data_IF_937123542077
#
_entry.id   IF_937123542077
#
_cell.length_a   1.000
_cell.length_b   1.000
_cell.length_c   1.000
_cell.angle_alpha   90.00
_cell.angle_beta   90.00
_cell.angle_gamma   90.00
#
_symmetry.space_group_name_H-M   'P 1'
#
loop_
_entity.id
_entity.type
_entity.pdbx_description
1 polymer ?
#
# COMPACT_ATOMS: atom_id res chain seq x y z
N UNK A 1 -14.18 -20.51 0.52
CA UNK A 1 -15.25 -19.25 0.63
C UNK A 1 -14.41 -18.01 0.94
N UNK A 2 -13.24 -17.74 2.26
CA UNK A 2 -12.58 -16.59 2.36
C UNK A 2 -11.50 -16.25 1.21
N UNK A 3 -11.43 -16.64 0.65
CA UNK A 3 -10.34 -16.64 -0.74
C UNK A 3 -10.75 -15.87 -1.84
N UNK A 4 -12.17 -16.29 -2.21
CA UNK A 4 -13.19 -15.54 -2.86
C UNK A 4 -13.10 -13.89 -2.22
N UNK A 5 -13.62 -13.88 -1.19
CA UNK A 5 -14.09 -12.88 -1.17
C UNK A 5 -12.95 -11.47 -0.47
N UNK A 6 -11.45 -12.29 -0.41
CA UNK A 6 -10.14 -11.34 -0.32
C UNK A 6 -9.83 -11.08 -1.75
N UNK A 7 -9.81 -11.83 -2.82
CA UNK A 7 -9.95 -11.54 -4.03
C UNK A 7 -10.28 -10.51 -4.87
N UNK A 8 -12.00 -10.34 -3.88
CA UNK A 8 -13.06 -9.44 -4.52
C UNK A 8 -12.44 -7.68 -3.77
N UNK A 9 -12.17 -8.23 -2.31
CA UNK A 9 -11.89 -6.73 -1.89
C UNK A 9 -10.00 -6.18 -2.43
N UNK A 10 -9.22 -7.47 -2.49
CA UNK A 10 -7.86 -6.99 -2.48
C UNK A 10 -7.34 -7.51 -3.38
N UNK A 11 -6.34 -6.99 -4.56
CA UNK A 11 -5.49 -7.79 -5.47
C UNK A 11 -4.68 -8.90 -4.43
N UNK A 12 -4.15 -9.60 -5.32
CA UNK A 12 -3.42 -11.08 -5.02
C UNK A 12 -2.05 -11.01 -3.74
N UNK A 13 -2.27 -11.83 -2.54
CA UNK A 13 -1.17 -11.41 -1.92
C UNK A 13 0.08 -12.54 -2.54
N UNK A 14 0.93 -10.77 -2.52
CA UNK A 14 2.53 -11.34 -3.03
C UNK A 14 3.49 -11.51 -2.19
N UNK A 15 3.21 -10.64 -0.95
CA UNK A 15 4.54 -10.35 0.05
C UNK A 15 4.17 -11.53 1.57
N UNK A 16 4.85 -11.72 2.17
CA UNK A 16 5.10 -12.35 3.26
C UNK A 16 3.95 -11.30 4.56
N UNK A 17 3.72 -9.91 4.38
CA UNK A 17 3.18 -9.23 5.00
C UNK A 17 1.30 -9.21 4.56
N UNK A 18 0.95 -9.64 3.38
CA UNK A 18 0.21 -9.26 2.86
C UNK A 18 -1.31 -10.35 3.30
N UNK A 19 -1.03 -11.58 3.51
CA UNK A 19 -1.97 -12.37 4.69
C UNK A 19 -2.25 -11.87 6.18
N UNK A 20 -1.36 -11.23 6.80
CA UNK A 20 -1.26 -10.52 8.23
C UNK A 20 -2.21 -9.42 7.76
N UNK A 21 -1.65 -8.90 6.85
CA UNK A 21 -2.84 -7.33 6.85
C UNK A 21 -4.03 -7.48 6.50
N UNK A 22 -4.50 -8.32 5.67
CA UNK A 22 -5.64 -8.68 5.25
C UNK A 22 -6.78 -9.56 5.92
N UNK A 23 -5.90 -10.17 7.23
CA UNK A 23 -7.01 -11.21 8.00
C UNK A 23 -7.30 -9.62 9.17
N UNK A 24 -6.02 -8.93 9.82
CA UNK A 24 -6.46 -7.65 10.45
C UNK A 24 -7.77 -6.93 9.76
N UNK A 25 -7.42 -7.08 8.75
CA UNK A 25 -8.50 -5.99 8.31
C UNK A 25 -10.15 -6.69 8.05
N UNK A 26 -10.07 -8.34 7.81
CA UNK A 26 -11.79 -8.81 7.86
C UNK A 26 -11.67 -8.86 9.25
N UNK A 27 -11.02 -8.70 9.99
CA UNK A 27 -11.28 -8.64 11.49
C UNK A 27 -11.73 -7.30 11.89
N UNK A 28 -11.42 -6.39 11.75
CA UNK A 28 -12.14 -5.19 12.16
C UNK A 28 -13.36 -4.87 11.29
N UNK A 29 -13.12 -4.96 9.94
CA UNK A 29 -14.46 -5.29 8.93
C UNK A 29 -15.71 -5.87 9.71
N UNK A 30 -15.44 -7.35 9.71
CA UNK A 30 -16.47 -7.93 10.47
C UNK A 30 -17.20 -7.85 11.66
N UNK A 31 -15.98 -7.28 12.54
CA UNK A 31 -16.42 -7.16 13.62
C UNK A 31 -17.05 -5.78 13.88
N UNK A 32 -16.88 -4.52 13.16
CA UNK A 32 -17.65 -2.98 12.99
C UNK A 32 -18.80 -3.59 12.13
N UNK A 33 -19.00 -4.58 11.09
CA UNK A 33 -20.07 -4.86 10.64
C UNK A 33 -21.13 -5.34 11.57
N UNK A 34 -20.90 -6.31 12.25
CA UNK A 34 -21.61 -7.17 13.53
C UNK A 34 -21.78 -5.93 14.75
N UNK A 35 -21.01 -4.80 14.93
CA UNK A 35 -22.05 -3.93 15.97
C UNK A 35 -22.85 -2.69 15.42
N UNK A 36 -22.30 -2.59 14.22
CA UNK A 36 -23.19 -1.96 13.49
C UNK A 36 -24.34 -2.43 13.06
N UNK A 37 -24.96 -3.98 13.19
CA UNK A 37 -26.04 -4.43 12.72
C UNK A 37 -26.86 -4.38 14.00
N UNK A 38 -25.71 -4.99 15.57
CA UNK A 38 -26.68 -5.08 16.80
C UNK A 38 -27.14 -3.82 17.30
N UNK A 39 -26.49 -2.33 16.76
CA UNK A 39 -26.61 -1.07 17.28
C UNK A 39 -28.47 -1.01 16.18
N UNK A 40 -28.33 -0.83 14.69
CA UNK A 40 -29.28 -0.54 13.91
C UNK A 40 -30.17 -1.50 14.32
N UNK A 41 -30.37 -3.13 14.63
CA UNK A 41 -31.72 -3.76 14.36
C UNK A 41 -32.17 -3.04 15.98
N UNK A 42 -31.18 -3.31 17.11
CA UNK A 42 -31.67 -2.84 18.50
C UNK A 42 -32.56 -1.53 18.25
N UNK A 43 -31.79 -0.60 18.01
CA UNK A 43 -32.66 0.56 17.72
C UNK A 43 -33.62 0.46 17.12
N UNK A 44 -34.18 -0.12 15.81
CA UNK A 44 -35.08 -0.32 15.20
C UNK A 44 -35.90 -1.01 16.03
N UNK A 45 -35.55 -2.01 16.71
CA UNK A 45 -36.76 -3.19 17.45
C UNK A 45 -36.63 -2.50 18.75
N UNK A 46 -36.33 -1.30 19.32
CA UNK A 46 -36.50 -0.33 20.23
C UNK A 46 -38.12 0.51 19.83
N UNK A 47 -37.50 1.22 18.34
CA UNK A 47 -38.32 1.99 18.13
C UNK A 47 -39.74 1.50 17.38
N UNK A 48 -39.88 0.34 17.02
CA UNK A 48 -41.30 -0.45 17.01
C UNK A 48 -41.69 -0.66 18.03
N UNK A 49 -41.60 -1.23 18.77
CA UNK A 49 -41.84 -2.11 20.22
C UNK A 49 -42.18 -0.73 21.36
N UNK A 50 -41.40 0.56 21.50
CA UNK A 50 -42.14 1.04 22.04
C UNK A 50 -42.45 2.23 21.43
N UNK A 51 -43.04 2.48 20.42
CA UNK A 51 -43.75 3.41 19.34
C UNK A 51 -45.17 3.56 20.51
N UNK A 52 -44.98 4.75 20.67
CA UNK A 52 -46.78 5.57 21.23
C UNK A 52 -47.42 5.18 20.10
N UNK A 53 -48.93 4.80 20.05
CA UNK A 53 -49.88 4.66 19.05
C UNK A 53 -51.37 5.58 19.63
N UNK A 54 -51.41 6.07 18.09
CA UNK A 54 -52.81 7.34 18.81
C UNK A 54 -53.71 6.59 19.17
N UNK A 55 -54.49 6.84 20.41
CA UNK A 55 -55.80 6.24 21.56
C UNK A 55 -54.93 5.54 22.42
N UNK A 56 -53.87 5.16 22.61
CA UNK A 56 -53.35 4.10 23.44
C UNK A 56 -52.81 4.72 25.02
N UNK A 57 -53.63 4.48 26.07
CA UNK A 57 -53.01 5.40 27.43
C UNK A 57 -50.88 5.42 27.45
N UNK A 58 -50.60 5.93 27.96
CA UNK A 58 -49.29 6.65 28.29
C UNK A 58 -48.89 5.29 29.52
N UNK A 59 -48.66 3.86 29.72
CA UNK A 59 -48.42 2.93 30.33
C UNK A 59 -47.05 3.73 30.84
N UNK A 60 -46.64 3.97 32.20
CA UNK A 60 -45.64 4.30 32.82
C UNK A 60 -44.71 3.05 32.87
N UNK A 61 -43.73 3.73 31.92
CA UNK A 61 -42.55 2.63 32.18
C UNK A 61 -42.09 2.57 33.42
N UNK A 62 -40.66 1.46 33.80
CA UNK A 62 -40.66 1.06 35.27
C UNK A 62 -39.19 2.30 35.29
N UNK A 63 -39.13 2.84 36.39
CA UNK A 63 -38.09 3.42 36.70
C UNK A 63 -36.74 3.81 36.86
N UNK A 64 -36.64 2.09 36.24
CA UNK A 64 -34.98 1.45 36.50
C UNK A 64 -34.73 2.39 35.08
N UNK A 65 -33.53 3.23 35.12
CA UNK A 65 -32.96 3.76 33.92
C UNK A 65 -31.48 3.38 33.83
N UNK A 66 -31.31 2.45 34.93
CA UNK A 66 -29.48 2.05 34.83
C UNK A 66 -29.74 0.63 34.71
N UNK A 67 -28.65 0.20 33.79
CA UNK A 67 -28.23 -1.45 34.00
C UNK A 67 -26.62 -1.27 34.40
N UNK A 68 -26.18 -1.67 34.98
CA UNK A 68 -24.48 -2.17 35.48
C UNK A 68 -23.69 -2.88 34.49
N UNK A 69 -25.30 -3.96 34.16
CA UNK A 69 -24.42 -5.36 33.92
C UNK A 69 -24.29 -4.70 31.72
N UNK A 70 -25.51 -4.11 31.51
CA UNK A 70 -25.87 -3.59 29.96
C UNK A 70 -25.02 -2.63 29.61
N UNK A 71 -24.35 -1.83 30.54
CA UNK A 71 -23.35 -0.79 30.33
C UNK A 71 -22.12 -1.26 30.53
N UNK A 72 -22.05 -2.41 31.41
CA UNK A 72 -20.36 -2.58 31.49
C UNK A 72 -20.11 -3.64 30.14
N UNK A 73 -21.27 -4.25 29.71
CA UNK A 73 -21.06 -4.81 28.34
C UNK A 73 -20.79 -3.98 27.67
N UNK A 74 -21.65 -2.69 27.26
CA UNK A 74 -21.30 -1.84 26.40
C UNK A 74 -19.62 -1.25 26.53
N UNK A 75 -19.17 -1.36 27.56
CA UNK A 75 -17.75 -0.78 27.22
C UNK A 75 -16.46 -1.93 27.31
N UNK A 76 -16.89 -3.27 27.96
CA UNK A 76 -16.31 -4.06 28.15
C UNK A 76 -16.00 -5.06 26.25
N UNK A 77 -16.59 -4.93 25.89
CA UNK A 77 -16.60 -5.63 24.62
C UNK A 77 -16.03 -4.90 23.48
N UNK A 78 -16.24 -3.54 23.27
CA UNK A 78 -15.73 -2.68 22.29
C UNK A 78 -13.99 -2.66 22.67
N UNK A 79 -13.81 -2.44 24.55
CA UNK A 79 -12.52 -2.57 24.69
C UNK A 79 -11.38 -3.74 24.51
N UNK A 80 -12.54 -4.76 24.40
CA UNK A 80 -11.75 -5.75 24.43
C UNK A 80 -11.65 -5.82 22.68
N UNK A 81 -12.66 -5.92 22.22
CA UNK A 81 -11.79 -5.58 20.69
C UNK A 81 -10.98 -4.42 20.15
N UNK A 82 -10.47 -3.51 20.77
CA UNK A 82 -10.12 -2.43 20.53
C UNK A 82 -8.63 -3.00 20.77
N UNK A 83 -8.58 -4.02 22.01
CA UNK A 83 -7.21 -4.28 22.54
C UNK A 83 -6.38 -5.48 21.92
N UNK A 84 -7.62 -6.10 21.17
CA UNK A 84 -7.15 -7.07 20.21
C UNK A 84 -6.73 -6.56 18.84
N UNK A 85 -7.11 -5.02 18.42
CA UNK A 85 -6.80 -5.03 17.34
C UNK A 85 -5.49 -4.05 17.21
N UNK A 86 -5.22 -3.40 18.68
CA UNK A 86 -3.92 -2.85 18.77
C UNK A 86 -3.00 -3.55 18.67
N UNK A 87 -3.05 -4.91 19.59
CA UNK A 87 -1.76 -5.73 19.50
C UNK A 87 -1.83 -6.56 18.40
N UNK A 88 -2.78 -7.21 17.91
CA UNK A 88 -2.43 -6.96 16.51
C UNK A 88 -1.74 -5.85 15.18
N UNK A 89 -2.29 -4.96 15.13
CA UNK A 89 -1.81 -4.02 14.92
C UNK A 89 -0.39 -3.68 15.03
N UNK A 90 -0.12 -3.27 16.29
CA UNK A 90 1.60 -3.10 16.56
C UNK A 90 2.71 -4.59 16.43
N UNK A 91 1.71 -5.61 16.18
CA UNK A 91 2.68 -6.31 15.49
C UNK A 91 3.29 -6.60 14.28
N UNK A 92 2.05 -6.63 13.44
CA UNK A 92 2.15 -6.47 12.39
C UNK A 92 2.81 -5.07 11.95
N UNK A 93 2.60 -4.01 12.33
CA UNK A 93 3.38 -2.32 12.02
C UNK A 93 5.37 -2.75 12.17
N UNK A 94 5.46 -3.82 13.65
CA UNK A 94 6.44 -4.03 13.76
C UNK A 94 7.36 -4.73 12.92
N UNK A 95 6.68 -5.86 11.88
CA UNK A 95 6.90 -6.89 11.21
C UNK A 95 7.50 -5.53 9.75
N UNK A 96 7.18 -4.62 9.38
CA UNK A 96 6.64 -3.88 8.36
C UNK A 96 8.12 -2.66 8.51
N UNK A 97 8.39 -2.46 9.62
CA UNK A 97 9.26 -1.40 10.16
C UNK A 97 10.99 -1.93 10.13
N UNK A 98 10.63 -2.73 10.48
CA UNK A 98 12.10 -3.73 11.28
C UNK A 98 12.47 -4.46 9.78
N UNK A 99 13.60 -3.72 9.29
CA UNK A 99 14.35 -4.34 7.91
C UNK A 99 14.90 -5.41 8.51
N UNK A 100 15.21 -6.20 7.56
CA UNK A 100 16.02 -7.50 7.85
C UNK A 100 17.51 -7.32 7.25
N UNK A 101 18.49 -7.45 8.22
CA UNK A 101 20.15 -7.18 7.97
C UNK A 101 20.46 -7.95 6.29
N UNK A 102 20.29 -8.62 5.78
CA UNK A 102 20.01 -9.53 4.50
C UNK A 102 19.69 -8.56 3.20
N UNK A 103 18.67 -7.53 3.72
CA UNK A 103 18.08 -7.26 2.45
C UNK A 103 18.76 -6.28 1.32
N UNK A 104 18.34 -6.70 0.07
CA UNK A 104 19.04 -6.17 -1.20
C UNK A 104 18.53 -4.49 -1.02
N UNK A 105 19.13 -3.90 -0.94
CA UNK A 105 19.31 -2.11 -1.26
C UNK A 105 18.71 -2.06 -2.52
N UNK A 106 17.93 -1.03 -2.69
CA UNK A 106 17.36 -0.42 -3.98
C UNK A 106 16.87 1.15 -3.47
N UNK A 107 17.49 2.10 -4.26
CA UNK A 107 17.01 3.19 -4.26
C UNK A 107 16.46 3.64 -5.23
N UNK A 108 15.09 4.53 -4.77
CA UNK A 108 13.99 4.67 -4.99
C UNK A 108 13.62 6.20 -5.08
N UNK A 109 13.55 6.59 -6.64
CA UNK A 109 13.74 8.02 -6.88
C UNK A 109 12.72 8.43 -7.27
N UNK A 110 11.34 9.43 -6.81
CA UNK A 110 10.50 9.93 -7.60
C UNK A 110 10.47 10.89 -8.60
N UNK A 111 10.26 11.57 -9.41
CA UNK A 111 10.10 12.60 -10.22
C UNK A 111 8.86 12.81 -10.81
N UNK A 112 8.85 13.88 -11.06
CA UNK A 112 6.69 13.89 -12.50
C UNK A 112 7.52 13.29 -13.39
N UNK A 113 7.09 12.60 -14.22
CA UNK A 113 6.02 11.25 -13.85
C UNK A 113 6.61 10.23 -13.88
N UNK A 114 7.62 9.71 -13.28
CA UNK A 114 8.18 8.65 -13.56
C UNK A 114 8.89 8.12 -12.14
N UNK A 115 9.96 6.62 -12.30
CA UNK A 115 10.10 6.24 -10.93
C UNK A 115 11.69 5.55 -11.41
N UNK A 116 12.77 5.90 -10.77
CA UNK A 116 14.00 5.56 -11.21
C UNK A 116 14.46 4.58 -9.93
N UNK A 117 15.22 3.19 -10.31
CA UNK A 117 15.43 2.45 -9.29
C UNK A 117 17.14 2.44 -9.71
N UNK A 118 17.81 2.67 -8.66
CA UNK A 118 19.49 2.51 -8.49
C UNK A 118 19.54 1.05 -7.69
N UNK A 119 20.62 0.00 -8.58
CA UNK A 119 21.15 -1.11 -7.63
C UNK A 119 22.13 -0.57 -7.51
N UNK A 120 22.40 -1.98 -6.31
CA UNK A 120 23.79 -1.80 -5.61
C UNK A 120 24.61 -1.73 -6.51
N UNK A 121 24.54 -3.04 -7.39
CA UNK A 121 25.59 -3.31 -8.89
C UNK A 121 26.07 -1.72 -9.39
N UNK A 122 25.18 -1.06 -9.36
CA UNK A 122 25.81 0.79 -10.47
C UNK A 122 24.36 0.86 -11.35
N UNK A 123 23.51 -0.47 -11.72
CA UNK A 123 22.88 -0.27 -12.78
C UNK A 123 21.54 0.51 -12.89
N UNK A 124 21.19 0.96 -13.35
CA UNK A 124 19.91 2.00 -12.95
C UNK A 124 18.51 1.82 -13.91
N UNK A 125 17.55 1.40 -13.53
CA UNK A 125 16.28 1.45 -14.52
C UNK A 125 15.04 2.45 -14.24
N UNK A 126 14.19 2.62 -15.30
CA UNK A 126 13.26 3.67 -15.12
C UNK A 126 11.71 3.00 -15.39
N UNK A 127 10.67 3.04 -14.89
CA UNK A 127 9.55 2.68 -14.46
C UNK A 127 9.38 1.03 -14.49
N UNK A 128 10.66 0.03 -14.24
CA UNK A 128 10.61 -1.01 -13.83
C UNK A 128 11.25 -1.62 -12.65
N UNK A 129 10.89 -1.82 -11.73
CA UNK A 129 11.71 -2.36 -10.37
C UNK A 129 11.97 -4.26 -10.72
N UNK A 130 13.09 -4.46 -10.78
CA UNK A 130 13.44 -6.18 -11.00
C UNK A 130 13.74 -6.61 -9.68
N UNK A 131 13.24 -7.92 -8.50
CA UNK A 131 13.39 -8.00 -7.58
C UNK A 131 13.42 -9.40 -7.49
N UNK A 132 14.19 -10.10 -6.86
CA UNK A 132 14.26 -11.79 -6.57
C UNK A 132 13.30 -11.97 -6.05
N UNK A 133 12.60 -13.56 -6.32
CA UNK A 133 11.28 -13.66 -5.10
C UNK A 133 12.24 -14.52 -3.86
N UNK A 134 11.59 -14.28 -2.39
CA UNK A 134 11.91 -14.90 -1.51
C UNK A 134 13.09 -14.47 -1.03
N UNK A 135 13.30 -13.15 -1.38
CA UNK A 135 14.90 -12.61 -0.74
C UNK A 135 14.22 -11.48 -0.14
N UNK A 136 14.58 -10.46 1.10
CA UNK A 136 14.13 -9.17 1.20
C UNK A 136 15.07 -8.09 0.47
N UNK A 137 13.65 -7.18 0.44
CA UNK A 137 14.33 -6.34 -0.84
C UNK A 137 14.21 -4.98 0.34
N UNK A 138 14.90 -3.91 0.54
CA UNK A 138 14.89 -2.73 1.36
C UNK A 138 14.95 -1.52 0.16
N UNK A 139 13.75 -0.72 0.54
CA UNK A 139 13.61 0.36 -0.31
C UNK A 139 13.85 1.81 0.29
N UNK A 140 15.14 2.69 -0.55
CA UNK A 140 15.17 3.89 0.33
C UNK A 140 14.65 5.16 -1.19
N UNK A 141 13.55 5.25 -0.25
CA UNK A 141 12.74 6.37 -0.87
C UNK A 141 13.08 7.88 -1.10
N UNK A 142 12.94 8.58 -2.36
CA UNK A 142 13.40 9.93 -2.22
C UNK A 142 12.62 10.24 -3.51
N UNK A 143 12.42 11.83 -3.40
CA UNK A 143 12.00 12.37 -4.67
C UNK A 143 13.08 13.67 -5.31
N UNK A 144 13.11 13.88 -6.30
CA UNK A 144 13.40 15.38 -7.02
C UNK A 144 12.99 16.41 -6.45
N UNK A 145 11.80 16.31 -6.78
CA UNK A 145 10.79 17.69 -7.10
C UNK A 145 9.32 17.46 -5.95
N UNK A 146 8.64 16.72 -5.75
CA UNK A 146 7.15 17.20 -5.17
C UNK A 146 7.19 15.99 -4.47
N UNK A 147 6.32 16.35 -3.69
CA UNK A 147 5.83 14.56 -2.97
C UNK A 147 5.09 13.76 -3.49
N UNK A 148 5.79 12.17 -3.43
CA UNK A 148 5.14 11.19 -3.89
C UNK A 148 4.48 10.29 -3.57
N UNK A 149 4.21 8.85 -3.45
CA UNK A 149 3.90 8.40 -2.73
C UNK A 149 3.67 6.72 -3.53
N UNK A 150 5.24 6.01 -3.08
CA UNK A 150 5.07 4.99 -3.68
C UNK A 150 4.52 3.67 -2.77
N UNK A 151 3.59 3.11 -4.21
CA UNK A 151 2.45 2.06 -3.71
C UNK A 151 2.84 0.66 -4.28
N UNK A 152 2.54 -0.66 -3.48
CA UNK A 152 2.86 -1.82 -4.86
C UNK A 152 1.46 -2.78 -3.61
N UNK A 153 0.22 -2.75 -4.52
CA UNK A 153 -0.70 -3.00 -3.82
C UNK A 153 -1.01 -4.33 -3.65
N UNK A 154 -0.38 -5.13 -4.47
CA UNK A 154 0.22 -6.78 -3.98
C UNK A 154 1.01 -7.09 -3.01
N UNK A 155 2.04 -6.37 -2.35
CA UNK A 155 2.48 -6.46 -1.39
C UNK A 155 1.73 -5.85 -0.25
N UNK A 156 1.11 -4.86 -0.30
CA UNK A 156 0.50 -4.15 1.19
C UNK A 156 1.24 -3.20 1.53
N UNK A 157 2.30 -3.03 0.85
CA UNK A 157 3.21 -1.71 1.00
C UNK A 157 2.92 -0.82 0.01
N UNK A 158 3.13 0.97 1.44
CA UNK A 158 2.55 1.94 0.93
C UNK A 158 3.95 2.83 1.82
N UNK A 159 4.76 3.70 1.14
CA UNK A 159 5.60 4.87 1.90
C UNK A 159 5.79 6.04 1.17
N UNK A 160 5.82 7.22 1.63
CA UNK A 160 5.79 8.72 0.87
C UNK A 160 7.13 8.66 0.81
N UNK A 161 7.50 9.65 -0.84
CA UNK A 161 8.60 9.71 -1.70
C UNK A 161 8.87 11.59 -1.04
N UNK A 162 9.91 11.87 0.17
CA UNK A 162 10.00 13.26 0.35
C UNK A 162 11.09 13.65 -0.54
N UNK A 163 10.72 15.32 -0.65
CA UNK A 163 12.06 15.83 -1.27
C UNK A 163 12.88 16.16 -0.02
N UNK A 164 14.38 15.93 -0.30
CA UNK A 164 14.99 16.06 0.57
C UNK A 164 15.09 15.47 2.01
N UNK A 165 14.48 14.07 1.79
CA UNK A 165 14.42 13.20 2.84
C UNK A 165 14.38 11.75 2.82
N UNK A 166 15.07 10.86 2.89
CA UNK A 166 15.02 9.41 3.04
C UNK A 166 14.31 8.65 3.93
N UNK A 167 12.78 8.12 3.25
CA UNK A 167 12.03 6.98 3.83
C UNK A 167 12.86 5.71 3.37
N UNK A 168 12.10 5.02 4.19
CA UNK A 168 12.82 2.96 4.02
C UNK A 168 11.25 2.06 4.14
N UNK A 169 11.18 1.93 3.04
CA UNK A 169 9.71 0.73 3.77
C UNK A 169 10.66 -1.06 2.86
N UNK A 170 10.38 -2.15 3.12
CA UNK A 170 11.14 -3.34 2.72
C UNK A 170 9.91 -4.01 2.49
N UNK A 171 10.11 -5.35 1.76
CA UNK A 171 8.84 -6.33 1.70
C UNK A 171 10.06 -7.52 1.08
N UNK A 172 9.30 -8.96 0.87
CA UNK A 172 9.53 -10.15 0.49
C UNK A 172 9.10 -10.09 -0.47
N UNK A 173 9.11 -10.72 -1.31
CA UNK A 173 8.16 -11.24 -2.67
C UNK A 173 7.80 -12.56 -3.35
N UNK A 174 6.63 -13.02 -2.52
CA UNK A 174 7.00 -14.53 -2.47
C UNK A 174 6.47 -15.24 -3.84
N UNK A 175 6.10 -14.92 -4.61
CA UNK A 175 5.04 -15.11 -5.70
C UNK A 175 5.39 -14.48 -7.20
N UNK A 176 6.73 -15.36 -8.16
CA UNK A 176 7.22 -14.59 -9.22
C UNK A 176 6.21 -14.04 -9.82
N UNK A 177 5.87 -13.02 -11.21
CA UNK A 177 5.12 -12.04 -12.07
C UNK A 177 5.71 -10.80 -11.77
N UNK A 178 4.88 -10.02 -12.48
CA UNK A 178 4.78 -8.41 -13.13
C UNK A 178 3.67 -7.75 -12.27
N UNK A 179 3.90 -7.39 -11.89
CA UNK A 179 2.72 -6.46 -10.70
C UNK A 179 3.21 -4.86 -10.85
N UNK A 180 1.76 -4.06 -10.62
CA UNK A 180 1.69 -2.84 -10.83
C UNK A 180 2.31 -2.05 -9.41
N UNK A 181 2.81 -0.98 -9.86
CA UNK A 181 3.20 0.12 -8.59
C UNK A 181 2.46 1.61 -9.41
N UNK A 182 1.81 1.89 -7.83
CA UNK A 182 1.37 3.20 -8.51
C UNK A 182 1.63 4.46 -7.16
N UNK A 183 1.63 5.90 -8.03
CA UNK A 183 1.93 7.18 -7.26
C UNK A 183 0.48 7.21 -6.74
N UNK A 184 0.55 7.11 -5.49
CA UNK A 184 -0.69 7.63 -4.39
C UNK A 184 -1.14 9.05 -3.95
N UNK A 185 -0.01 9.92 -4.11
CA UNK A 185 -0.28 10.90 -3.89
C UNK A 185 0.22 12.04 -4.96
N UNK A 186 -1.28 13.41 -4.55
CA UNK A 186 -0.91 13.81 -6.24
C UNK A 186 0.38 14.61 -5.99
N UNK A 187 0.85 14.62 -7.37
CA UNK A 187 1.89 15.31 -8.05
C UNK A 187 1.75 16.15 -8.89
N UNK A 188 0.69 16.37 -9.55
CA UNK A 188 0.29 17.26 -10.79
C UNK A 188 -0.06 16.95 -11.93
N UNK A 189 0.02 17.39 -13.11
CA UNK A 189 -0.77 17.31 -13.89
C UNK A 189 -0.71 15.43 -14.48
N UNK A 190 0.96 14.51 -14.69
CA UNK A 190 0.72 13.49 -14.43
C UNK A 190 0.39 12.39 -13.78
N UNK A 191 0.07 12.72 -12.43
CA UNK A 191 -0.13 11.87 -11.39
C UNK A 191 -0.51 10.75 -11.86
N UNK A 192 -2.27 11.00 -12.40
CA UNK A 192 -2.59 9.24 -12.87
C UNK A 192 -1.30 8.40 -13.80
N UNK A 193 -0.91 9.12 -14.36
CA UNK A 193 0.08 8.49 -15.76
C UNK A 193 1.32 7.71 -15.08
N UNK A 194 1.70 8.14 -13.63
CA UNK A 194 2.85 7.94 -12.90
C UNK A 194 3.09 6.43 -12.59
N UNK A 195 2.72 5.65 -13.36
CA UNK A 195 2.75 4.23 -12.60
C UNK A 195 4.46 3.56 -13.11
N UNK A 196 4.52 2.01 -12.40
CA UNK A 196 5.56 1.61 -12.82
C UNK A 196 5.52 0.13 -12.59
N UNK A 197 6.29 -0.82 -12.80
CA UNK A 197 6.21 -1.90 -12.75
C UNK A 197 7.27 -2.97 -11.78
N UNK A 198 6.66 -3.30 -10.88
CA UNK A 198 7.35 -4.84 -9.98
C UNK A 198 7.34 -5.75 -10.97
N UNK A 199 8.97 -6.34 -11.03
CA UNK A 199 8.72 -7.08 -11.73
C UNK A 199 9.72 -8.40 -10.48
N UNK A 200 9.04 -9.97 -10.40
CA UNK A 200 9.59 -10.62 -9.43
C UNK A 200 10.16 -11.70 -10.00
N UNK A 201 11.37 -12.13 -10.21
CA UNK A 201 11.64 -13.25 -10.69
C UNK A 201 12.76 -14.00 -9.76
N UNK A 202 13.01 -15.34 -10.71
CA UNK A 202 13.79 -16.21 -9.14
C UNK A 202 15.36 -15.71 -9.09
N UNK A 203 15.85 -15.86 -7.84
CA UNK A 203 16.77 -15.25 -7.71
C UNK A 203 18.33 -15.65 -8.30
N UNK A 204 18.66 -16.54 -8.99
CA UNK A 204 19.23 -17.09 -9.94
C UNK A 204 19.08 -16.16 -11.52
N UNK A 205 17.98 -15.62 -11.84
CA UNK A 205 17.63 -14.78 -12.68
C UNK A 205 18.02 -13.87 -12.81
N UNK A 206 17.67 -13.20 -11.48
CA UNK A 206 18.33 -11.94 -10.68
C UNK A 206 19.40 -11.55 -11.00
N UNK A 207 19.94 -12.55 -10.48
CA UNK A 207 21.87 -12.75 -10.19
C UNK A 207 22.59 -12.12 -11.74
N UNK A 208 22.07 -13.12 -12.79
CA UNK A 208 21.94 -12.73 -13.96
C UNK A 208 22.23 -11.26 -14.63
N UNK A 209 20.63 -10.99 -14.48
CA UNK A 209 20.02 -9.93 -15.03
C UNK A 209 20.73 -8.94 -14.22
N UNK A 210 21.36 -8.49 -13.08
CA UNK A 210 21.67 -7.69 -12.38
C UNK A 210 23.26 -8.01 -12.20
N UNK A 211 24.08 -8.92 -13.05
CA UNK A 211 25.48 -8.51 -13.69
C UNK A 211 25.39 -8.15 -14.79
N UNK A 212 24.54 -8.42 -15.78
CA UNK A 212 24.21 -7.86 -17.19
C UNK A 212 23.84 -6.23 -16.65
N UNK A 213 23.38 -5.74 -15.81
CA UNK A 213 22.37 -4.37 -16.05
C UNK A 213 23.84 -3.85 -15.23
N UNK A 214 24.80 -4.39 -14.19
CA UNK A 214 26.00 -3.34 -13.73
C UNK A 214 26.96 -3.12 -15.22
N UNK A 215 27.44 -3.99 -16.33
CA UNK A 215 28.28 -4.02 -16.79
C UNK A 215 28.29 -3.33 -18.16
N UNK A 216 26.71 -2.97 -18.82
CA UNK A 216 26.56 -2.65 -20.05
C UNK A 216 27.02 -1.36 -19.73
N UNK A 217 27.05 -0.48 -18.75
CA UNK A 217 27.16 1.08 -18.76
C UNK A 217 28.56 1.40 -18.38
N UNK A 218 29.96 0.26 -17.97
CA UNK A 218 31.15 0.57 -17.58
C UNK A 218 31.85 0.77 -19.09
N UNK A 219 31.25 -0.24 -20.55
CA UNK A 219 32.12 -0.48 -21.56
C UNK A 219 31.98 0.82 -22.60
N UNK A 220 30.77 1.50 -22.50
CA UNK A 220 30.25 2.48 -23.46
C UNK A 220 30.90 3.52 -23.37
N UNK A 221 31.36 4.04 -24.48
CA UNK A 221 32.26 5.29 -24.72
C UNK A 221 31.03 6.06 -24.05
N UNK A 222 31.16 7.32 -23.73
CA UNK A 222 30.65 8.45 -23.11
C UNK A 222 29.86 9.00 -23.56
N UNK A 223 29.87 9.26 -25.25
CA UNK A 223 28.92 10.03 -26.40
C UNK A 223 27.82 8.77 -26.14
N UNK A 224 28.13 7.22 -26.21
CA UNK A 224 26.94 6.26 -26.76
C UNK A 224 26.21 6.04 -25.49
N UNK A 225 27.05 6.07 -24.07
CA UNK A 225 26.06 6.15 -22.67
C UNK A 225 25.29 6.99 -22.83
N UNK A 226 25.75 8.79 -22.95
CA UNK A 226 25.15 9.58 -22.90
C UNK A 226 23.94 9.71 -24.09
N UNK A 227 23.87 9.07 -25.06
CA UNK A 227 22.73 8.97 -26.16
C UNK A 227 21.87 7.96 -25.63
N UNK A 228 22.37 6.97 -24.88
CA UNK A 228 21.39 5.45 -24.08
C UNK A 228 20.62 6.00 -23.00
N UNK A 229 21.38 7.22 -21.98
CA UNK A 229 20.43 7.80 -20.52
C UNK A 229 19.47 8.80 -21.56
N UNK A 230 20.07 9.16 -22.16
CA UNK A 230 19.52 10.34 -23.38
C UNK A 230 18.04 9.83 -23.71
N UNK A 231 17.88 8.73 -24.73
CA UNK A 231 16.66 7.75 -24.93
C UNK A 231 15.78 7.16 -23.47
N UNK A 232 16.67 6.61 -22.86
CA UNK A 232 15.74 5.98 -21.57
C UNK A 232 15.00 7.17 -20.68
N UNK A 233 15.88 8.34 -20.43
CA UNK A 233 15.50 9.33 -19.63
C UNK A 233 14.41 9.97 -20.20
N UNK A 234 14.60 10.44 -22.12
CA UNK A 234 13.78 11.60 -22.46
C UNK A 234 12.41 11.29 -22.99
N UNK A 235 12.10 9.54 -23.20
CA UNK A 235 11.05 9.22 -23.45
C UNK A 235 9.84 9.71 -22.86
N UNK A 236 10.47 9.79 -21.31
CA UNK A 236 9.13 10.40 -20.59
C UNK A 236 8.65 11.62 -21.03
N UNK A 237 9.57 11.96 -21.61
CA UNK A 237 8.95 13.88 -21.87
C UNK A 237 8.62 14.25 -23.53
N UNK A 238 8.47 13.01 -24.40
CA UNK A 238 7.72 12.80 -25.20
C UNK A 238 6.42 13.08 -25.58
N UNK A 239 5.80 12.75 -24.49
CA UNK A 239 3.78 12.72 -24.21
C UNK A 239 3.62 13.98 -23.78
N UNK A 240 4.37 15.00 -23.81
CA UNK A 240 4.63 16.49 -23.30
C UNK A 240 4.57 17.16 -24.52
N UNK A 241 4.05 16.89 -25.83
CA UNK A 241 3.50 17.73 -26.97
C UNK A 241 2.56 18.87 -26.46
N UNK A 242 2.99 20.05 -25.74
CA UNK A 242 2.55 20.92 -25.58
C UNK A 242 1.60 21.40 -26.68
N UNK A 243 0.59 21.66 -26.56
CA UNK A 243 -1.01 21.98 -27.65
C UNK A 243 0.16 23.23 -28.14
N UNK A 244 0.55 23.68 -29.14
CA UNK A 244 0.80 24.59 -30.55
C UNK A 244 0.27 25.65 -30.18
N UNK A 245 -1.41 25.80 -29.64
CA UNK A 245 -2.36 26.49 -29.79
C UNK A 245 -2.56 27.65 -28.44
N UNK A 246 -1.38 27.96 -28.29
CA UNK A 246 -1.44 29.32 -27.36
C UNK A 246 -0.32 30.28 -27.64
N UNK A 247 0.30 30.43 -29.10
CA UNK A 247 0.54 31.15 -29.73
C UNK A 247 0.13 32.17 -30.82
N UNK A 248 -0.89 32.90 -30.21
CA UNK A 248 -1.63 34.11 -30.91
C UNK A 248 -2.54 34.88 -30.05
#
# INVERSE_FOLDING_TARGET
MLDRLTEFFFPKQVSTFASDIDNLYFFIFYSSVALFLIVVFGMVYLSIKYRHRKGEELKLTSSKDHSNLLESMFFIIPLILVSITFVWGIRSYLKMVIVPDDAIEIKVTGQSWFWTFDYPDGGTTLNELVVPSNKPVKLVLSSKDVLHSFFIPVMRSKMDCLPNRYNVMWFDATKEGVYDIFCTEYCGTGHSQMGAKVIVMQPAQYEEWASELGSEDDDLPLDELGAKLYTKKAVSYTHLTLPTTWLV
#
